data_IF_287901715595
#
_entry.id   IF_287901715595
#
_cell.length_a   1.000
_cell.length_b   1.000
_cell.length_c   1.000
_cell.angle_alpha   90.00
_cell.angle_beta   90.00
_cell.angle_gamma   90.00
#
_symmetry.space_group_name_H-M   'P 1'
#
loop_
_entity.id
_entity.type
_entity.pdbx_description
1 polymer ?
#
# COMPACT_ATOMS: atom_id res chain seq x y z
N UNK A 1 10.29 -0.46 16.54
CA UNK A 1 9.46 0.74 15.78
C UNK A 1 10.22 0.66 14.99
N UNK A 2 10.23 -0.05 13.47
CA UNK A 2 10.76 0.44 12.55
C UNK A 2 9.63 1.33 11.32
N UNK A 3 9.86 2.32 11.83
CA UNK A 3 9.03 3.61 10.77
C UNK A 3 10.21 3.89 9.45
N UNK A 4 10.21 2.76 8.94
CA UNK A 4 11.09 3.56 7.54
C UNK A 4 9.97 3.56 6.61
N UNK A 5 9.50 4.91 6.90
CA UNK A 5 8.35 4.85 5.53
C UNK A 5 9.26 5.75 4.32
N UNK A 6 10.16 5.49 3.93
CA UNK A 6 11.26 5.46 2.69
C UNK A 6 9.88 6.28 1.66
N UNK A 7 10.25 7.34 0.88
CA UNK A 7 9.83 7.81 -0.08
C UNK A 7 9.54 7.06 -1.48
N UNK A 8 10.30 5.72 -1.07
CA UNK A 8 9.79 4.12 -1.89
C UNK A 8 8.68 3.81 -1.49
N UNK A 9 8.31 3.84 -0.14
CA UNK A 9 6.80 3.01 0.00
C UNK A 9 5.66 4.18 -0.20
N UNK A 10 6.13 5.23 -0.06
CA UNK A 10 4.65 6.54 -0.84
C UNK A 10 4.58 6.17 -2.23
N UNK A 11 6.02 6.34 -3.11
CA UNK A 11 5.91 6.36 -4.65
C UNK A 11 5.12 4.81 -4.52
N UNK A 12 5.23 3.78 -4.04
CA UNK A 12 4.90 2.45 -4.64
C UNK A 12 3.21 2.49 -4.14
N UNK A 13 2.84 2.86 -3.18
CA UNK A 13 1.58 3.07 -2.62
C UNK A 13 0.82 3.85 -3.44
N UNK A 14 1.27 5.28 -4.27
CA UNK A 14 0.61 6.42 -4.78
C UNK A 14 0.48 5.65 -6.21
N UNK A 15 1.33 5.07 -6.80
CA UNK A 15 1.65 3.84 -8.40
C UNK A 15 0.59 2.94 -8.03
N UNK A 16 0.15 2.17 -6.99
CA UNK A 16 -1.16 1.62 -6.88
C UNK A 16 -2.04 2.12 -6.51
N UNK A 17 -2.54 2.92 -6.07
CA UNK A 17 -3.62 3.73 -6.21
C UNK A 17 -4.21 4.58 -7.20
N UNK A 18 -2.89 4.83 -8.18
CA UNK A 18 -3.07 4.89 -9.71
C UNK A 18 -3.59 4.51 -10.47
N UNK A 19 -2.86 2.51 -9.98
CA UNK A 19 -3.22 1.81 -11.39
C UNK A 19 -4.88 1.17 -11.46
N UNK A 20 -4.57 1.26 -9.83
CA UNK A 20 -5.93 0.53 -8.94
C UNK A 20 -6.73 0.90 -8.36
N UNK A 21 -6.92 2.02 -8.11
CA UNK A 21 -7.97 3.14 -7.29
C UNK A 21 -8.31 2.16 -6.26
N UNK A 22 -9.53 2.30 -5.87
CA UNK A 22 -10.11 1.50 -4.65
C UNK A 22 -9.21 0.24 -4.78
N UNK A 23 -9.37 -0.47 -5.42
CA UNK A 23 -8.86 -1.73 -5.32
C UNK A 23 -7.08 -1.80 -4.69
N UNK A 24 -6.60 -0.94 -4.76
CA UNK A 24 -5.17 -0.75 -4.61
C UNK A 24 -4.51 -1.57 -2.94
N UNK A 25 -5.40 -1.27 -1.83
CA UNK A 25 -5.45 -1.95 -0.72
C UNK A 25 -5.42 -3.82 -1.01
N UNK A 26 -6.15 -3.60 -1.66
CA UNK A 26 -6.07 -5.27 -1.96
C UNK A 26 -5.30 -5.93 -2.84
N UNK A 27 -4.62 -5.06 -3.77
CA UNK A 27 -3.56 -5.58 -4.07
C UNK A 27 -1.88 -5.05 -3.78
N UNK A 28 -1.74 -4.29 -2.75
CA UNK A 28 -1.08 -4.34 -1.75
C UNK A 28 -1.01 -5.70 -0.80
N UNK A 29 -1.75 -5.84 -0.29
CA UNK A 29 -2.21 -7.32 0.48
C UNK A 29 -2.30 -8.70 -0.37
N UNK A 30 -2.59 -8.78 -1.56
CA UNK A 30 -2.01 -9.92 -2.58
C UNK A 30 -0.26 -9.75 -2.71
N UNK A 31 0.11 -8.87 -3.08
CA UNK A 31 1.55 -9.05 -3.20
C UNK A 31 2.25 -8.93 -1.70
N UNK A 32 1.70 -8.58 -0.64
CA UNK A 32 2.28 -9.60 0.40
C UNK A 32 2.12 -11.00 1.12
N UNK A 33 0.94 -11.55 0.60
CA UNK A 33 0.59 -13.03 0.70
C UNK A 33 1.67 -13.53 -0.01
N UNK A 34 1.51 -13.17 -1.61
CA UNK A 34 3.14 -13.83 -2.29
C UNK A 34 4.32 -13.68 -1.44
N UNK A 35 4.08 -12.95 -0.88
CA UNK A 35 6.23 -12.60 -0.24
C UNK A 35 6.58 -13.78 0.52
N UNK A 36 4.89 -13.81 1.54
CA UNK A 36 5.17 -15.11 2.48
C UNK A 36 5.29 -16.55 1.87
N UNK A 37 4.51 -16.77 0.81
CA UNK A 37 4.77 -17.33 0.22
C UNK A 37 6.37 -18.22 -0.56
N UNK A 38 6.79 -17.38 -0.63
CA UNK A 38 7.98 -17.42 -1.37
C UNK A 38 8.91 -17.33 -0.05
N UNK A 39 8.12 -17.28 1.48
CA UNK A 39 9.48 -17.21 2.74
C UNK A 39 9.82 -15.73 2.80
N UNK A 40 9.58 -14.84 1.91
CA UNK A 40 10.55 -13.56 1.64
C UNK A 40 9.74 -12.39 2.95
N UNK A 41 9.92 -12.79 4.05
CA UNK A 41 9.49 -11.70 5.21
C UNK A 41 9.81 -10.32 5.45
N UNK A 42 10.66 -10.03 4.44
CA UNK A 42 10.91 -8.93 4.07
C UNK A 42 10.32 -8.01 3.37
N UNK A 43 9.88 -8.31 2.32
CA UNK A 43 8.83 -8.19 1.23
C UNK A 43 7.34 -8.16 1.65
N UNK A 44 6.75 -9.13 2.67
CA UNK A 44 5.82 -9.07 3.34
C UNK A 44 5.14 -8.19 4.01
N UNK A 45 6.94 -7.52 5.09
CA UNK A 45 6.62 -6.58 5.78
C UNK A 45 6.07 -5.30 5.39
N UNK A 46 7.07 -4.85 4.45
CA UNK A 46 6.89 -3.98 3.11
C UNK A 46 5.50 -3.58 2.47
N UNK A 47 5.11 -4.95 2.05
CA UNK A 47 3.32 -5.10 1.23
C UNK A 47 2.69 -4.32 2.66
N UNK A 48 2.60 -5.04 3.85
CA UNK A 48 1.97 -4.75 4.95
C UNK A 48 1.99 -3.40 5.27
N UNK A 49 2.91 -2.70 5.26
CA UNK A 49 3.14 -1.29 5.33
C UNK A 49 2.63 -0.50 3.92
N UNK A 50 2.51 -0.69 2.96
CA UNK A 50 1.82 -0.25 2.17
C UNK A 50 0.53 -0.42 1.81
N UNK A 51 -0.22 -1.39 2.36
CA UNK A 51 -1.44 -1.68 2.22
C UNK A 51 -1.97 -0.78 3.55
N UNK A 52 -1.46 -0.81 4.25
CA UNK A 52 -1.72 0.39 5.67
C UNK A 52 -1.87 2.16 5.33
N UNK A 53 -0.58 2.20 4.64
CA UNK A 53 -0.66 3.60 3.97
C UNK A 53 -1.86 3.70 3.18
N UNK A 54 -2.08 2.84 2.43
CA UNK A 54 -3.61 3.25 1.24
C UNK A 54 -4.68 3.41 1.69
N UNK A 55 -4.69 2.33 2.93
CA UNK A 55 -5.64 2.69 3.74
C UNK A 55 -5.79 3.98 4.11
N UNK A 56 -5.00 4.49 4.96
CA UNK A 56 -4.77 5.67 5.49
C UNK A 56 -4.86 7.15 4.48
N UNK A 57 -4.33 6.89 3.56
CA UNK A 57 -4.53 7.75 2.44
C UNK A 57 -6.13 7.97 1.61
N UNK A 58 -6.41 6.66 1.57
CA UNK A 58 -8.06 6.31 0.99
C UNK A 58 -8.89 6.88 1.96
N UNK A 59 -8.42 7.31 3.40
CA UNK A 59 -9.61 7.86 4.55
C UNK A 59 -9.08 9.25 4.49
N UNK A 60 -7.93 9.97 4.06
CA UNK A 60 -7.43 10.97 4.09
C UNK A 60 -8.06 12.05 2.81
N UNK A 61 -8.64 10.94 1.68
CA UNK A 61 -8.82 11.67 0.44
C UNK A 61 -10.14 11.99 0.61
N UNK A 62 -10.57 13.19 0.79
CA UNK A 62 -11.58 13.78 0.39
C UNK A 62 -12.98 13.27 -0.52
N UNK A 63 -13.55 12.61 -0.45
CA UNK A 63 -14.78 11.69 -0.54
C UNK A 63 -15.62 13.35 -1.16
N UNK A 64 -14.81 13.76 -2.43
CA UNK A 64 -15.62 14.75 -2.82
C UNK A 64 -14.84 15.40 -4.08
N UNK A 65 -15.91 14.95 -5.17
CA UNK A 65 -15.68 15.89 -7.05
C UNK A 65 -15.76 17.09 -6.21
N UNK A 66 -15.17 18.05 -6.45
CA UNK A 66 -15.53 19.46 -6.43
C UNK A 66 -15.82 20.07 -7.47
N UNK A 67 -17.72 19.50 -7.94
CA UNK A 67 -18.63 20.05 -8.94
C UNK A 67 -19.20 21.59 -8.95
#
# INVERSE_FOLDING_TARGET
MPYLSGRKSYEDAAELMALFGDNAGYEAAARADRSLDVGNHIHFCHWRQIERLIVLLTYDQPLGTIH
#
